data_IF_794061849251
#
_entry.id   IF_794061849251
#
_cell.length_a   1.000
_cell.length_b   1.000
_cell.length_c   1.000
_cell.angle_alpha   90.00
_cell.angle_beta   90.00
_cell.angle_gamma   90.00
#
_symmetry.space_group_name_H-M   'P 1'
#
loop_
_entity.id
_entity.type
_entity.pdbx_description
1 polymer ?
#
# COMPACT_ATOMS: atom_id res chain seq x y z
N UNK A 1 -7.43 -23.28 -59.14
CA UNK A 1 -7.39 -21.68 -59.02
C UNK A 1 -7.60 -21.85 -57.42
N UNK A 2 -6.30 -21.69 -56.79
CA UNK A 2 -6.72 -21.45 -55.19
C UNK A 2 -6.51 -20.01 -55.04
N UNK A 3 -7.57 -20.00 -54.22
CA UNK A 3 -7.47 -18.37 -54.17
C UNK A 3 -6.95 -18.64 -52.26
N UNK A 4 -5.45 -17.90 -52.18
CA UNK A 4 -5.27 -17.53 -51.28
C UNK A 4 -5.69 -16.72 -50.29
N UNK A 5 -5.66 -17.03 -48.94
CA UNK A 5 -6.58 -16.48 -47.40
C UNK A 5 -6.15 -14.98 -47.67
N UNK A 6 -6.71 -13.78 -46.83
CA UNK A 6 -6.90 -12.52 -47.09
C UNK A 6 -5.45 -12.58 -45.98
N UNK A 7 -4.51 -11.52 -45.86
CA UNK A 7 -4.11 -11.09 -44.73
C UNK A 7 -4.47 -10.97 -43.30
N UNK A 8 -4.21 -11.14 -42.25
CA UNK A 8 -4.64 -11.44 -41.32
C UNK A 8 -3.92 -9.26 -40.26
N UNK A 9 -4.94 -8.48 -40.43
CA UNK A 9 -5.03 -7.47 -40.05
C UNK A 9 -3.90 -7.22 -38.86
N UNK A 10 -2.72 -6.61 -39.03
CA UNK A 10 -1.63 -6.35 -38.32
C UNK A 10 -2.35 -5.41 -37.26
N UNK A 11 -2.52 -5.74 -36.02
CA UNK A 11 -2.77 -4.47 -35.06
C UNK A 11 -1.68 -3.88 -34.37
N UNK A 12 -1.03 -2.57 -35.27
CA UNK A 12 -0.44 -1.79 -34.62
C UNK A 12 -0.79 -1.24 -33.43
N UNK A 13 -0.63 -1.98 -31.80
CA UNK A 13 -1.19 -1.35 -31.37
C UNK A 13 0.18 -0.41 -30.86
N UNK A 14 -0.28 1.08 -30.66
CA UNK A 14 0.40 1.88 -30.94
C UNK A 14 1.42 1.97 -29.60
N UNK A 15 2.84 2.51 -29.38
CA UNK A 15 3.20 2.15 -28.73
C UNK A 15 2.81 3.52 -27.24
N UNK A 16 2.05 4.30 -27.70
CA UNK A 16 1.62 5.24 -27.14
C UNK A 16 0.73 4.82 -25.44
N UNK A 17 -0.12 3.72 -25.50
CA UNK A 17 -0.65 3.35 -24.49
C UNK A 17 -0.39 2.72 -23.48
N UNK A 18 1.17 2.40 -23.67
CA UNK A 18 1.97 1.66 -22.16
C UNK A 18 2.38 2.97 -21.17
N UNK A 19 3.27 3.91 -21.95
CA UNK A 19 3.50 4.92 -21.18
C UNK A 19 2.56 6.16 -20.63
N UNK A 20 1.20 5.81 -20.81
CA UNK A 20 -0.08 6.91 -20.45
C UNK A 20 -0.19 6.43 -18.81
N UNK A 21 0.04 4.97 -18.60
CA UNK A 21 -1.05 4.45 -18.00
C UNK A 21 -0.02 4.39 -15.84
N UNK A 22 1.38 5.26 -16.65
CA UNK A 22 1.83 5.10 -15.18
C UNK A 22 1.63 6.84 -14.74
N UNK A 23 1.36 7.78 -15.63
CA UNK A 23 0.96 9.37 -15.06
C UNK A 23 -0.67 9.56 -15.57
N UNK A 24 -1.43 9.58 -14.73
CA UNK A 24 -2.72 10.39 -14.61
C UNK A 24 -2.04 11.44 -14.28
N UNK A 25 -1.58 12.67 -15.07
CA UNK A 25 -1.80 13.84 -14.35
C UNK A 25 -2.86 14.54 -14.07
N UNK A 26 -3.95 14.25 -14.40
CA UNK A 26 -5.42 14.83 -13.64
C UNK A 26 -6.02 13.95 -12.07
N UNK A 27 -5.68 12.95 -11.72
CA UNK A 27 -5.91 12.31 -11.03
C UNK A 27 -4.81 12.74 -9.54
N UNK A 28 -3.31 12.67 -10.17
CA UNK A 28 -2.60 13.25 -8.76
C UNK A 28 -3.03 14.33 -8.96
N UNK A 29 -3.29 15.32 -9.65
CA UNK A 29 -3.72 17.14 -9.94
C UNK A 29 -5.40 17.27 -8.46
N UNK A 30 -5.90 16.48 -9.02
CA UNK A 30 -7.20 15.67 -7.90
C UNK A 30 -6.76 15.76 -6.27
N UNK A 31 -6.16 14.62 -6.41
CA UNK A 31 -5.52 14.49 -4.90
C UNK A 31 -5.01 15.58 -4.39
N UNK A 32 -3.98 16.33 -4.87
CA UNK A 32 -3.31 17.17 -4.86
C UNK A 32 -4.30 18.52 -3.99
N UNK A 33 -5.63 18.67 -4.77
CA UNK A 33 -6.07 19.90 -4.69
C UNK A 33 -7.34 19.57 -3.27
N UNK A 34 -7.57 18.36 -3.03
CA UNK A 34 -8.50 17.41 -2.15
C UNK A 34 -7.83 17.57 -0.50
N UNK A 35 -6.34 17.46 -0.56
CA UNK A 35 -5.42 17.71 0.63
C UNK A 35 -5.27 18.76 1.13
N UNK A 36 -5.07 19.95 -0.20
CA UNK A 36 -4.97 21.35 0.15
C UNK A 36 -6.67 21.73 0.68
N UNK A 37 -7.66 21.43 -0.16
CA UNK A 37 -8.59 21.86 0.90
C UNK A 37 -8.91 21.03 2.24
N UNK A 38 -8.56 20.15 2.03
CA UNK A 38 -8.51 19.27 3.68
C UNK A 38 -7.75 19.85 4.71
N UNK A 39 -6.63 20.47 4.74
CA UNK A 39 -5.61 21.20 5.32
C UNK A 39 -5.97 22.29 5.36
N UNK A 40 -6.84 23.15 4.73
CA UNK A 40 -7.17 24.70 4.71
C UNK A 40 -8.68 24.66 5.84
N UNK A 41 -8.92 23.23 5.45
CA UNK A 41 -10.38 23.26 6.89
C UNK A 41 -9.94 22.81 7.73
N UNK A 42 -8.79 22.29 7.78
CA UNK A 42 -8.57 21.75 9.64
C UNK A 42 -7.53 23.00 9.86
N UNK A 43 -7.01 23.58 9.39
CA UNK A 43 -6.13 25.03 10.02
C UNK A 43 -7.05 26.11 9.91
N UNK A 44 -8.01 26.06 9.48
CA UNK A 44 -9.05 27.26 9.70
C UNK A 44 -9.71 27.09 10.92
N UNK A 45 -10.32 25.86 11.04
CA UNK A 45 -10.83 25.33 12.30
C UNK A 45 -10.08 24.89 13.73
N UNK A 46 -9.11 24.45 13.59
CA UNK A 46 -8.17 24.12 14.88
C UNK A 46 -6.87 25.01 14.89
N UNK A 47 -7.17 25.81 16.02
CA UNK A 47 -5.51 26.58 16.64
C UNK A 47 -4.22 25.69 16.88
N UNK A 48 -4.43 24.55 16.91
CA UNK A 48 -3.83 23.37 17.20
C UNK A 48 -2.88 22.87 16.11
N UNK A 49 -3.43 22.63 14.81
CA UNK A 49 -2.82 22.03 13.88
C UNK A 49 -2.05 22.55 13.35
N UNK A 50 -1.59 24.06 13.32
CA UNK A 50 -0.56 24.65 12.93
C UNK A 50 1.16 24.47 13.74
N UNK A 51 0.43 24.12 15.09
CA UNK A 51 1.79 23.92 15.91
C UNK A 51 2.72 22.52 15.50
N UNK A 52 3.97 23.40 15.74
CA UNK A 52 5.23 22.22 15.19
C UNK A 52 5.10 21.04 16.03
N UNK A 53 4.62 20.84 16.82
CA UNK A 53 4.36 19.73 17.32
C UNK A 53 3.26 18.66 17.13
N UNK A 54 2.24 19.23 16.55
CA UNK A 54 1.25 18.78 15.76
C UNK A 54 1.34 18.24 14.42
N UNK A 55 1.98 19.34 13.58
CA UNK A 55 2.75 18.82 12.35
C UNK A 55 3.73 18.02 12.55
N UNK A 56 4.94 17.82 13.41
CA UNK A 56 5.51 16.36 13.46
C UNK A 56 5.07 15.24 13.66
N UNK A 57 3.87 14.79 14.62
CA UNK A 57 2.89 14.14 14.75
C UNK A 57 1.95 13.15 13.45
N UNK A 58 1.85 14.34 12.82
CA UNK A 58 1.20 14.21 11.43
C UNK A 58 2.05 13.54 10.53
N UNK A 59 3.23 14.22 10.29
CA UNK A 59 4.09 13.86 9.36
C UNK A 59 4.35 12.15 9.77
N UNK A 60 4.72 11.96 10.90
CA UNK A 60 4.83 10.49 11.37
C UNK A 60 3.99 9.86 11.29
N UNK A 61 2.50 9.67 11.57
CA UNK A 61 1.34 8.74 11.06
C UNK A 61 1.20 9.06 9.83
N UNK A 62 1.45 10.09 8.92
CA UNK A 62 1.68 9.68 7.40
C UNK A 62 2.63 8.68 7.18
N UNK A 63 3.71 8.95 7.15
CA UNK A 63 5.09 7.87 7.43
C UNK A 63 4.10 6.84 7.28
N UNK A 64 3.83 5.99 8.83
CA UNK A 64 3.66 5.11 8.97
C UNK A 64 2.14 4.71 7.83
N UNK A 65 1.53 5.07 7.34
CA UNK A 65 0.19 4.53 6.69
C UNK A 65 0.53 4.36 5.25
N UNK A 66 1.46 5.19 5.14
CA UNK A 66 2.30 4.93 3.40
C UNK A 66 2.85 3.78 3.44
N UNK A 67 4.01 3.63 4.59
CA UNK A 67 4.45 1.95 4.17
C UNK A 67 3.83 1.00 4.86
N UNK A 68 2.48 0.98 5.28
CA UNK A 68 1.75 0.14 5.36
C UNK A 68 0.71 -0.09 3.71
N UNK A 69 0.72 0.87 3.33
CA UNK A 69 0.11 1.05 2.11
C UNK A 69 0.65 0.50 0.45
N UNK A 70 1.93 0.95 0.84
CA UNK A 70 3.24 0.00 0.13
C UNK A 70 3.25 -1.22 0.48
N UNK A 71 3.33 -1.62 1.39
CA UNK A 71 2.93 -3.05 1.53
C UNK A 71 1.73 -3.72 1.14
N UNK A 72 0.50 -3.52 1.17
CA UNK A 72 -0.61 -3.84 0.02
C UNK A 72 -0.73 -3.44 -0.78
N UNK A 73 0.23 -2.01 -1.79
CA UNK A 73 0.22 -1.67 -3.13
C UNK A 73 1.14 -3.03 -3.78
N UNK A 74 1.83 -3.20 -3.38
CA UNK A 74 3.15 -3.75 -4.03
C UNK A 74 2.45 -5.09 -4.57
N UNK A 75 1.32 -6.26 -3.62
CA UNK A 75 0.44 -6.90 -3.85
C UNK A 75 -0.85 -6.40 -4.88
N UNK A 76 -1.29 -5.62 -5.30
CA UNK A 76 -2.42 -5.12 -5.19
C UNK A 76 -1.72 -5.05 -6.96
N UNK A 77 -0.65 -4.50 -7.28
CA UNK A 77 0.06 -4.41 -8.96
C UNK A 77 0.10 -5.69 -9.27
N UNK A 78 0.69 -6.67 -9.03
CA UNK A 78 0.39 -7.88 -10.00
C UNK A 78 -1.19 -8.64 -9.66
N UNK A 79 -2.22 -7.86 -9.05
CA UNK A 79 -3.27 -8.58 -9.30
C UNK A 79 -3.72 -9.18 -7.90
N UNK A 80 -3.07 -9.63 -6.95
CA UNK A 80 -3.42 -9.88 -5.58
C UNK A 80 -3.44 -9.16 -4.11
N UNK A 81 -3.84 -9.43 -3.33
CA UNK A 81 -4.00 -9.20 -2.34
C UNK A 81 -3.26 -9.74 -0.83
N UNK A 82 -2.98 -8.52 -0.06
CA UNK A 82 -2.49 -9.23 1.06
C UNK A 82 -3.36 -8.79 2.36
N UNK A 83 -4.50 -9.21 3.17
CA UNK A 83 -4.69 -9.36 4.21
C UNK A 83 -3.87 -9.53 5.64
N UNK A 84 -2.77 -10.36 5.08
CA UNK A 84 -1.94 -10.64 6.29
C UNK A 84 -1.02 -9.42 6.54
N UNK A 85 -0.71 -8.51 5.75
CA UNK A 85 -0.28 -7.29 6.08
C UNK A 85 -0.09 -6.84 7.52
N UNK A 86 -1.49 -6.51 8.33
CA UNK A 86 -1.09 -6.64 10.02
C UNK A 86 -0.69 -7.11 10.88
N UNK A 87 -1.13 -8.16 10.52
CA UNK A 87 -0.59 -9.71 11.43
C UNK A 87 0.87 -10.14 11.16
N UNK A 88 1.32 -9.72 9.69
CA UNK A 88 3.07 -9.89 9.72
C UNK A 88 3.41 -8.36 10.67
N UNK A 89 2.60 -7.61 10.32
CA UNK A 89 3.33 -6.01 11.33
C UNK A 89 3.77 -6.52 12.76
N UNK A 90 2.50 -7.26 13.35
CA UNK A 90 2.32 -7.53 14.48
C UNK A 90 3.58 -8.71 15.20
N UNK A 91 3.34 -9.92 14.21
CA UNK A 91 4.21 -10.82 14.72
C UNK A 91 5.83 -10.25 14.46
N UNK A 92 5.97 -9.56 13.59
CA UNK A 92 7.34 -8.57 13.60
C UNK A 92 7.64 -7.88 14.75
N UNK A 93 7.10 -6.80 15.32
CA UNK A 93 6.98 -6.37 16.51
C UNK A 93 7.15 -7.50 17.39
N UNK A 94 6.40 -8.43 17.72
CA UNK A 94 6.71 -9.31 18.57
C UNK A 94 8.10 -9.82 18.55
N UNK A 95 8.47 -10.50 17.44
CA UNK A 95 9.82 -11.09 17.04
C UNK A 95 11.08 -9.44 17.28
N UNK A 96 10.72 -8.40 16.95
CA UNK A 96 11.81 -7.32 17.37
C UNK A 96 11.76 -7.28 19.01
N UNK A 97 11.11 -7.22 19.11
CA UNK A 97 10.74 -7.32 20.82
C UNK A 97 11.51 -7.73 21.68
N UNK A 98 11.39 -9.11 21.08
CA UNK A 98 11.87 -10.62 21.59
C UNK A 98 13.60 -10.43 21.62
N UNK A 99 13.86 -9.57 20.37
CA UNK A 99 15.35 -9.53 20.60
C UNK A 99 16.21 -8.29 21.26
N UNK A 100 15.00 -7.21 21.39
CA UNK A 100 15.36 -6.03 22.02
C UNK A 100 15.09 -6.01 23.54
N UNK A 101 14.33 -6.96 24.15
CA UNK A 101 14.19 -6.73 25.19
C UNK A 101 15.42 -7.73 26.15
N UNK A 102 15.90 -6.58 27.28
CA UNK A 102 17.16 -7.27 27.87
C UNK A 102 16.55 -8.18 29.09
N UNK A 103 15.35 -8.33 29.14
CA UNK A 103 14.58 -9.74 29.93
C UNK A 103 14.78 -11.04 29.19
N UNK A 104 14.63 -10.70 27.62
CA UNK A 104 14.48 -12.02 26.69
C UNK A 104 16.02 -12.18 25.97
N UNK A 105 16.55 -12.01 24.90
CA UNK A 105 17.38 -12.13 24.23
C UNK A 105 18.45 -10.97 24.50
N UNK A 106 18.23 -9.95 24.79
CA UNK A 106 19.05 -8.52 24.45
C UNK A 106 20.07 -8.07 23.78
N UNK A 107 19.78 -8.67 22.56
CA UNK A 107 20.45 -8.63 21.31
C UNK A 107 20.15 -7.03 20.94
N UNK A 108 21.52 -6.06 20.21
CA UNK A 108 21.77 -4.97 19.72
C UNK A 108 20.76 -4.76 18.65
N UNK A 109 20.44 -3.60 18.23
CA UNK A 109 19.32 -2.73 17.34
C UNK A 109 19.68 -3.58 16.11
N UNK A 110 20.99 -3.02 15.73
CA UNK A 110 21.77 -3.44 14.59
C UNK A 110 21.37 -5.09 13.97
N UNK A 111 21.63 -5.39 15.08
CA UNK A 111 21.20 -7.15 14.96
C UNK A 111 19.59 -7.59 15.01
N UNK A 112 19.01 -6.91 15.81
CA UNK A 112 17.79 -7.08 15.73
C UNK A 112 16.65 -6.77 14.51
N UNK A 113 17.15 -5.78 14.26
CA UNK A 113 16.50 -4.51 13.24
C UNK A 113 16.34 -5.38 11.53
N UNK A 114 17.61 -6.35 11.34
CA UNK A 114 17.61 -7.44 10.11
C UNK A 114 17.15 -8.80 10.64
N UNK A 115 16.96 -8.76 11.81
CA UNK A 115 16.12 -10.12 12.01
C UNK A 115 14.82 -10.19 11.61
N UNK A 116 14.04 -8.70 12.24
CA UNK A 116 12.90 -8.34 12.16
C UNK A 116 12.15 -7.76 10.74
N UNK A 117 13.03 -7.91 9.75
CA UNK A 117 13.01 -7.32 8.26
C UNK A 117 13.18 -9.19 7.81
N UNK A 118 14.00 -9.68 8.35
CA UNK A 118 13.93 -11.34 7.60
C UNK A 118 12.86 -11.90 8.12
N UNK A 119 12.03 -11.61 9.41
CA UNK A 119 10.62 -12.24 9.60
C UNK A 119 9.47 -11.98 8.96
N UNK A 120 9.54 -10.89 8.68
CA UNK A 120 8.16 -10.38 7.72
C UNK A 120 8.58 -10.63 6.25
N UNK A 121 9.62 -10.80 5.79
CA UNK A 121 10.20 -11.10 4.36
C UNK A 121 9.82 -12.31 4.07
N UNK A 122 10.33 -13.29 5.36
CA UNK A 122 9.67 -15.10 5.31
C UNK A 122 8.11 -14.98 5.48
N UNK A 123 7.18 -13.98 6.06
CA UNK A 123 6.39 -14.47 6.14
C UNK A 123 5.54 -14.00 4.94
N UNK A 124 5.51 -12.93 4.10
CA UNK A 124 5.36 -12.73 2.41
C UNK A 124 5.69 -13.95 1.17
N UNK A 125 7.10 -14.56 1.16
CA UNK A 125 7.49 -15.53 0.89
C UNK A 125 6.69 -16.95 1.14
N UNK A 126 6.27 -17.10 2.50
CA UNK A 126 5.31 -18.29 2.85
C UNK A 126 4.12 -17.72 2.07
N UNK A 127 3.45 -16.74 2.22
CA UNK A 127 2.71 -16.24 1.21
C UNK A 127 2.29 -16.51 -0.36
N UNK A 128 3.39 -15.98 -0.71
CA UNK A 128 4.00 -16.08 -2.17
C UNK A 128 3.86 -17.80 -2.57
N UNK A 129 4.98 -18.60 -2.26
CA UNK A 129 4.89 -19.82 -2.08
C UNK A 129 3.51 -20.69 -2.56
N UNK A 130 2.74 -20.41 -1.41
CA UNK A 130 1.46 -21.09 -1.29
C UNK A 130 0.11 -20.41 -2.51
N UNK A 131 0.65 -19.34 -3.12
CA UNK A 131 -0.20 -18.64 -3.89
C UNK A 131 0.29 -19.18 -5.20
N UNK A 132 1.33 -19.31 -5.12
CA UNK A 132 1.75 -20.21 -6.55
C UNK A 132 2.65 -21.44 -6.72
N UNK A 133 2.99 -22.02 -5.82
CA UNK A 133 3.13 -23.53 -6.19
C UNK A 133 1.72 -24.42 -5.84
N UNK A 134 0.83 -24.15 -4.42
CA UNK A 134 -0.08 -24.49 -4.52
C UNK A 134 -1.56 -23.98 -5.65
N UNK A 135 -1.34 -22.89 -6.16
CA UNK A 135 -1.98 -22.15 -7.06
C UNK A 135 -3.77 -22.03 -5.73
N UNK A 136 -3.66 -21.91 -4.63
CA UNK A 136 -4.79 -21.21 -4.19
C UNK A 136 -4.87 -19.72 -4.09
N UNK A 137 -5.99 -19.02 -4.63
CA UNK A 137 -6.12 -17.52 -4.75
C UNK A 137 -5.40 -16.68 -3.48
N UNK A 138 -5.00 -15.95 -3.56
CA UNK A 138 -4.17 -14.99 -3.03
C UNK A 138 -4.60 -14.42 -1.29
N UNK A 139 -6.70 -14.08 -1.93
CA UNK A 139 -7.02 -13.70 -0.60
C UNK A 139 -7.28 -14.81 0.42
N UNK A 140 -7.30 -16.17 -0.12
CA UNK A 140 -7.67 -16.97 0.91
C UNK A 140 -6.04 -17.70 1.38
N UNK A 141 -5.29 -17.54 0.79
CA UNK A 141 -3.91 -18.01 1.17
C UNK A 141 -3.65 -16.95 2.63
N UNK A 142 -3.79 -15.70 2.33
CA UNK A 142 -3.80 -14.17 3.20
C UNK A 142 -4.39 -14.42 4.18
N UNK A 143 -5.69 -14.39 3.86
CA UNK A 143 -6.91 -14.35 5.08
C UNK A 143 -6.40 -16.15 5.83
N UNK A 144 -5.92 -16.94 5.45
CA UNK A 144 -5.87 -18.09 6.63
C UNK A 144 -4.20 -17.56 7.22
N UNK A 145 -3.20 -17.32 6.35
CA UNK A 145 -1.81 -16.54 7.25
C UNK A 145 -2.29 -15.84 8.60
N UNK A 146 -2.96 -14.73 8.03
CA UNK A 146 -3.41 -13.84 8.75
C UNK A 146 -4.00 -14.26 10.38
N UNK A 147 -4.42 -15.32 10.29
CA UNK A 147 -4.80 -15.53 11.54
C UNK A 147 -4.01 -16.64 11.55
N UNK A 148 -2.80 -17.52 11.26
CA UNK A 148 -1.68 -18.26 11.86
C UNK A 148 -0.81 -17.15 12.57
N UNK A 149 -0.55 -16.06 12.00
CA UNK A 149 0.79 -14.88 12.69
C UNK A 149 0.22 -13.95 13.51
N UNK A 150 -1.20 -14.16 13.54
CA UNK A 150 -1.89 -13.39 15.12
C UNK A 150 -2.08 -14.20 15.87
N UNK A 151 -2.41 -15.96 15.70
CA UNK A 151 -2.30 -17.08 16.80
C UNK A 151 -0.83 -16.76 16.87
N UNK A 152 0.29 -16.84 16.43
CA UNK A 152 1.87 -16.85 16.52
C UNK A 152 2.47 -15.72 17.88
N UNK A 153 2.21 -14.97 17.02
CA UNK A 153 2.25 -13.19 17.65
C UNK A 153 1.91 -13.39 19.65
N UNK A 154 0.60 -14.10 19.30
CA UNK A 154 -0.20 -13.98 20.90
C UNK A 154 0.60 -15.09 21.75
N UNK A 155 0.87 -16.62 21.16
CA UNK A 155 1.33 -17.41 21.84
C UNK A 155 2.91 -17.39 22.20
N UNK A 156 3.60 -16.53 21.24
CA UNK A 156 4.69 -16.28 21.72
C UNK A 156 4.72 -14.86 22.93
N UNK A 157 4.21 -14.10 22.31
CA UNK A 157 4.16 -12.41 23.47
C UNK A 157 2.81 -13.45 25.01
N UNK A 158 2.36 -13.81 24.91
CA UNK A 158 1.21 -14.21 25.92
C UNK A 158 0.23 -12.48 26.11
N UNK A 159 0.14 -11.97 24.83
CA UNK A 159 -0.59 -10.99 24.93
C UNK A 159 0.15 -9.86 25.42
N UNK A 160 1.68 -9.27 26.26
CA UNK A 160 2.36 -8.90 26.82
C UNK A 160 2.93 -8.02 25.81
N UNK A 161 3.02 -6.56 26.23
CA UNK A 161 4.09 -5.86 25.18
C UNK A 161 5.58 -6.28 26.04
N UNK A 162 6.38 -6.18 24.56
CA UNK A 162 8.24 -6.11 25.46
C UNK A 162 8.51 -4.66 25.44
N UNK A 163 9.69 -4.21 26.16
CA UNK A 163 10.31 -3.34 26.65
C UNK A 163 11.33 -3.36 25.27
N UNK A 164 11.37 -1.63 24.80
CA UNK A 164 12.17 -0.86 23.84
C UNK A 164 13.29 -0.24 24.65
N UNK A 165 14.39 -0.62 24.19
CA UNK A 165 15.71 0.14 24.98
C UNK A 165 15.41 1.59 24.36
N UNK A 166 16.01 2.73 25.06
CA UNK A 166 15.81 4.12 24.78
C UNK A 166 16.68 4.63 23.54
N UNK A 167 17.99 3.47 23.80
CA UNK A 167 18.58 3.97 22.44
C UNK A 167 17.84 3.67 21.46
N UNK A 168 16.82 2.56 21.15
CA UNK A 168 16.19 2.36 20.02
C UNK A 168 14.75 3.46 19.13
N UNK A 169 14.76 3.67 20.10
CA UNK A 169 13.24 4.82 20.15
C UNK A 169 13.81 6.28 19.28
N UNK A 170 15.25 6.44 19.33
CA UNK A 170 16.28 7.71 18.38
C UNK A 170 15.41 7.50 17.19
N UNK A 171 15.25 6.31 16.91
CA UNK A 171 14.98 6.64 15.23
C UNK A 171 13.37 7.20 14.73
N UNK A 172 12.62 6.11 15.95
CA UNK A 172 11.17 6.48 15.88
C UNK A 172 10.85 8.05 16.47
N UNK A 173 11.63 8.46 17.04
CA UNK A 173 11.05 9.70 18.06
C UNK A 173 11.95 10.97 17.60
N UNK A 174 13.16 11.22 17.08
CA UNK A 174 13.89 11.74 16.28
C UNK A 174 13.65 12.57 15.05
N UNK A 175 14.08 13.39 15.13
CA UNK A 175 13.98 14.84 14.04
C UNK A 175 15.01 15.26 13.75
N UNK A 176 15.30 15.69 12.25
CA UNK A 176 16.48 16.52 12.05
C UNK A 176 16.02 17.93 11.51
N UNK A 177 16.26 19.07 11.39
CA UNK A 177 15.70 20.63 10.82
C UNK A 177 14.02 20.49 11.13
N UNK A 178 13.44 20.07 12.11
CA UNK A 178 12.07 19.96 12.93
C UNK A 178 11.57 18.78 11.58
N UNK A 179 11.96 17.98 10.87
CA UNK A 179 11.14 16.57 10.31
C UNK A 179 11.71 15.44 11.04
N UNK A 180 10.43 14.28 10.70
CA UNK A 180 10.52 13.08 11.56
C UNK A 180 11.63 12.60 11.23
N UNK A 181 12.71 11.26 11.32
CA UNK A 181 13.52 10.37 10.87
C UNK A 181 12.32 9.29 10.22
N UNK A 182 11.39 9.36 10.61
CA UNK A 182 10.22 8.49 10.26
C UNK A 182 9.71 8.56 8.95
N UNK A 183 9.84 9.97 8.67
CA UNK A 183 9.26 10.33 7.48
C UNK A 183 9.99 10.19 6.16
N UNK A 184 11.74 10.76 7.04
CA UNK A 184 12.91 10.65 5.84
C UNK A 184 12.84 9.08 5.30
N UNK A 185 12.95 8.63 6.48
CA UNK A 185 12.74 7.10 5.86
C UNK A 185 12.07 6.29 4.93
N UNK A 186 10.49 6.91 5.51
CA UNK A 186 9.34 6.23 4.10
C UNK A 186 9.71 7.17 3.26
N UNK A 187 10.44 8.47 3.02
CA UNK A 187 10.40 9.25 1.81
C UNK A 187 11.71 8.32 0.69
N UNK A 188 12.69 8.06 1.54
CA UNK A 188 13.64 6.71 0.57
C UNK A 188 13.14 6.02 0.66
N UNK A 189 12.17 4.93 0.93
CA UNK A 189 11.46 3.95 0.55
C UNK A 189 10.58 4.48 -0.47
N UNK A 190 9.80 5.32 -0.80
CA UNK A 190 8.95 5.66 -1.46
C UNK A 190 9.78 6.08 -2.95
N UNK A 191 10.52 6.91 -2.95
CA UNK A 191 11.43 7.16 -4.19
C UNK A 191 11.67 5.90 -4.51
N UNK A 192 12.49 4.61 -3.74
CA UNK A 192 13.13 3.76 -4.18
C UNK A 192 12.00 2.31 -4.89
N UNK A 193 10.98 2.54 -4.05
CA UNK A 193 9.50 2.21 -5.40
C UNK A 193 8.87 2.88 -5.96
N UNK A 194 9.13 4.34 -6.50
CA UNK A 194 8.63 4.68 -7.09
C UNK A 194 10.32 4.21 -8.90
N UNK A 195 11.57 4.28 -8.57
CA UNK A 195 12.31 4.08 -9.53
C UNK A 195 12.12 2.62 -9.80
N UNK A 196 11.92 1.66 -9.30
CA UNK A 196 11.70 0.51 -9.26
C UNK A 196 10.53 0.32 -10.28
N UNK A 197 9.43 0.94 -9.91
CA UNK A 197 8.42 0.51 -11.47
C UNK A 197 8.46 1.30 -12.31
N UNK A 198 8.79 2.37 -12.39
CA UNK A 198 9.46 3.34 -13.28
C UNK A 198 10.88 2.75 -14.45
N UNK A 199 11.96 2.45 -13.83
CA UNK A 199 13.29 2.21 -14.41
C UNK A 199 13.34 1.03 -14.36
N UNK A 200 13.22 0.08 -13.40
CA UNK A 200 13.45 -1.55 -13.48
C UNK A 200 12.53 -2.21 -14.00
N UNK A 201 13.11 -3.42 -14.56
CA UNK A 201 12.67 -4.37 -15.25
C UNK A 201 11.80 -5.14 -14.33
N UNK A 202 12.18 -5.37 -13.26
CA UNK A 202 11.39 -6.35 -12.46
C UNK A 202 9.65 -4.96 -12.16
N UNK A 203 10.28 -3.89 -11.85
CA UNK A 203 8.99 -3.21 -11.67
C UNK A 203 8.04 -3.34 -13.07
N UNK A 204 8.93 -3.33 -13.97
CA UNK A 204 7.68 -3.01 -15.32
C UNK A 204 7.22 -4.20 -15.37
N UNK A 205 7.80 -5.93 -15.33
CA UNK A 205 7.15 -7.06 -15.41
C UNK A 205 6.20 -7.33 -14.30
N UNK A 206 6.26 -6.70 -12.86
CA UNK A 206 5.37 -6.68 -12.11
C UNK A 206 4.00 -6.07 -12.79
N UNK A 207 4.25 -4.72 -13.10
CA UNK A 207 2.74 -4.23 -14.03
C UNK A 207 2.33 -5.22 -14.97
N UNK A 208 3.02 -5.25 -15.90
CA UNK A 208 2.87 -6.20 -17.02
C UNK A 208 1.79 -7.66 -16.10
N UNK A 209 2.63 -8.06 -15.48
CA UNK A 209 1.70 -9.22 -14.80
C UNK A 209 -0.39 -8.85 -14.35
N UNK A 210 0.15 -7.94 -13.73
CA UNK A 210 -0.86 -7.52 -12.81
C UNK A 210 -1.92 -6.97 -13.97
N UNK A 211 -1.59 -6.63 -15.24
CA UNK A 211 -2.27 -5.82 -16.22
C UNK A 211 -3.09 -6.99 -17.00
N UNK A 212 -2.72 -8.04 -17.51
CA UNK A 212 -2.72 -9.34 -17.76
C UNK A 212 -2.02 -10.43 -18.01
N UNK A 213 -2.44 -11.59 -16.88
CA UNK A 213 -1.39 -12.59 -16.78
C UNK A 213 -1.18 -13.35 -17.71
N UNK A 214 -1.82 -13.71 -18.50
CA UNK A 214 -2.15 -14.34 -19.46
C UNK A 214 -0.98 -14.00 -20.62
N UNK A 215 -1.49 -12.78 -21.05
CA UNK A 215 -0.46 -11.95 -21.78
C UNK A 215 1.04 -11.54 -21.75
N UNK A 216 0.99 -11.27 -20.26
CA UNK A 216 2.25 -11.66 -19.50
C UNK A 216 3.11 -12.82 -19.96
N UNK A 217 2.05 -14.13 -19.67
CA UNK A 217 3.20 -15.26 -19.41
C UNK A 217 3.49 -15.59 -21.41
N UNK A 218 2.41 -15.04 -22.05
CA UNK A 218 2.63 -15.33 -23.43
C UNK A 218 4.10 -14.70 -23.96
N UNK A 219 4.01 -13.41 -23.50
CA UNK A 219 5.53 -12.40 -23.71
C UNK A 219 6.45 -12.93 -23.35
N UNK A 220 6.28 -13.93 -22.17
CA UNK A 220 7.66 -15.05 -21.91
C UNK A 220 8.46 -14.32 -20.53
N UNK A 221 7.35 -13.42 -19.54
CA UNK A 221 7.59 -13.13 -18.46
C UNK A 221 7.07 -14.20 -17.73
N UNK A 222 7.86 -14.92 -16.40
CA UNK A 222 8.23 -15.64 -15.31
C UNK A 222 6.61 -14.53 -14.09
N UNK A 223 5.55 -15.14 -14.44
CA UNK A 223 4.61 -14.20 -13.46
C UNK A 223 4.56 -14.82 -12.44
N UNK A 224 4.91 -16.05 -12.12
CA UNK A 224 5.03 -16.83 -10.65
C UNK A 224 6.10 -15.80 -9.64
N UNK A 225 7.60 -15.73 -10.56
CA UNK A 225 8.57 -14.93 -9.65
C UNK A 225 8.26 -13.82 -9.43
N UNK A 226 7.10 -12.98 -10.23
CA UNK A 226 6.20 -11.65 -10.07
C UNK A 226 5.77 -11.50 -8.89
N UNK A 227 4.78 -12.35 -9.04
CA UNK A 227 4.15 -12.56 -7.72
C UNK A 227 4.43 -13.10 -6.19
N UNK A 228 5.79 -13.86 -6.53
CA UNK A 228 6.61 -14.42 -5.33
C UNK A 228 7.29 -12.79 -4.45
N UNK A 229 7.88 -12.52 -5.29
CA UNK A 229 8.37 -11.03 -5.18
C UNK A 229 7.36 -10.26 -4.68
N UNK A 230 6.42 -9.91 -4.75
CA UNK A 230 5.65 -9.13 -4.64
C UNK A 230 5.02 -9.21 -2.86
N UNK A 231 4.81 -10.60 -2.69
CA UNK A 231 4.46 -10.53 -1.74
C UNK A 231 5.44 -10.99 -0.19
N UNK A 232 6.95 -11.03 -1.23
CA UNK A 232 8.54 -10.37 -0.36
C UNK A 232 8.31 -9.59 -0.21
N UNK A 233 7.71 -8.20 -0.91
CA UNK A 233 8.51 -6.84 -0.96
C UNK A 233 6.69 -6.59 0.48
N UNK A 234 6.41 -6.98 0.25
CA UNK A 234 4.75 -6.84 1.17
C UNK A 234 5.23 -7.33 2.35
N UNK A 235 5.59 -8.20 2.80
CA UNK A 235 6.50 -8.22 4.20
C UNK A 235 7.47 -7.70 4.01
N UNK A 236 8.44 -7.50 3.54
CA UNK A 236 9.36 -6.27 3.65
C UNK A 236 8.74 -4.77 4.12
N UNK A 237 7.95 -4.78 3.86
CA UNK A 237 7.67 -3.07 3.97
C UNK A 237 6.46 -3.60 5.30
N UNK A 238 5.84 -3.99 5.40
CA UNK A 238 4.59 -4.65 6.80
C UNK A 238 6.32 -4.33 8.11
N UNK A 239 7.04 -5.21 7.99
CA UNK A 239 8.51 -4.93 9.02
C UNK A 239 9.12 -3.76 9.15
N UNK A 240 9.16 -3.23 7.65
CA UNK A 240 9.61 -2.11 7.89
C UNK A 240 8.90 -1.09 8.98
N UNK A 241 7.58 -0.97 8.96
CA UNK A 241 6.42 0.05 9.07
C UNK A 241 6.90 -0.28 10.77
N UNK A 242 6.28 -1.63 10.98
CA UNK A 242 6.30 -2.37 12.11
C UNK A 242 7.30 -1.80 12.96
N UNK A 243 8.92 -1.98 12.42
CA UNK A 243 10.09 -1.65 13.40
C UNK A 243 10.21 -0.22 13.54
N UNK A 244 9.90 0.96 12.37
CA UNK A 244 9.90 2.42 13.24
C UNK A 244 8.75 2.23 13.70
N UNK A 245 7.48 1.50 13.78
CA UNK A 245 6.52 2.12 14.98
C UNK A 245 6.70 1.75 16.33
N UNK A 246 7.26 0.54 16.34
CA UNK A 246 7.40 0.32 18.17
C UNK A 246 9.21 1.34 18.13
N UNK A 247 9.60 1.46 17.48
CA UNK A 247 10.74 2.73 17.60
C UNK A 247 9.91 4.03 17.65
N UNK A 248 9.17 4.41 17.02
CA UNK A 248 8.39 5.58 17.83
C UNK A 248 7.65 5.58 19.07
N UNK A 249 6.66 4.25 19.50
CA UNK A 249 5.85 4.06 20.91
C UNK A 249 7.27 3.73 21.83
N UNK A 250 8.50 3.54 21.65
CA UNK A 250 8.67 2.83 22.66
C UNK A 250 8.79 1.45 23.40
N UNK A 251 7.60 0.60 22.61
CA UNK A 251 7.35 -0.53 23.08
C UNK A 251 7.07 -1.39 21.97
N UNK A 252 7.16 -2.83 22.01
CA UNK A 252 6.85 -3.86 21.10
C UNK A 252 5.40 -3.70 21.62
N UNK A 253 4.31 -3.50 21.22
CA UNK A 253 3.03 -4.64 21.36
C UNK A 253 2.61 -4.73 20.40
N UNK A 254 1.98 -6.32 20.94
CA UNK A 254 1.32 -7.37 19.97
C UNK A 254 0.34 -6.71 19.40
N UNK A 255 -0.32 -5.44 19.53
CA UNK A 255 -1.77 -5.33 18.69
C UNK A 255 -1.34 -4.08 18.11
N UNK A 256 -0.23 -4.01 17.37
CA UNK A 256 0.46 -2.79 16.74
C UNK A 256 -0.21 -2.72 15.00
N UNK A 257 -0.69 -4.05 14.67
CA UNK A 257 -0.86 -4.19 13.59
C UNK A 257 -2.41 -4.51 13.09
N UNK A 258 -3.28 -4.18 13.88
CA UNK A 258 -4.91 -4.75 13.91
C UNK A 258 -5.15 -4.02 13.23
N UNK A 259 -5.04 -2.92 13.30
CA UNK A 259 -5.81 -1.73 12.69
C UNK A 259 -5.27 -1.10 10.65
N UNK A 260 -4.25 -2.28 10.41
CA UNK A 260 -3.31 -1.79 9.27
C UNK A 260 -4.31 -2.75 8.45
N UNK A 261 -5.33 -3.74 8.14
CA UNK A 261 -5.72 -4.16 7.03
C UNK A 261 -6.70 -2.82 6.55
N UNK A 262 -7.46 -2.68 6.94
CA UNK A 262 -8.49 -1.07 7.00
C UNK A 262 -7.67 0.16 5.99
N UNK A 263 -6.45 -0.09 6.78
CA UNK A 263 -5.49 1.19 6.17
C UNK A 263 -4.23 1.12 5.16
N UNK A 264 -4.25 0.01 4.57
CA UNK A 264 -3.27 -0.56 4.10
C UNK A 264 -4.42 -0.35 2.21
N UNK A 265 -5.05 -1.00 2.56
CA UNK A 265 -6.42 -1.03 1.12
C UNK A 265 -7.05 0.59 1.03
N UNK A 266 -7.23 1.43 2.22
CA UNK A 266 -7.82 2.58 2.31
C UNK A 266 -6.49 3.33 1.45
N UNK A 267 -5.41 3.81 1.83
CA UNK A 267 -4.46 4.50 1.56
C UNK A 267 -3.79 4.19 0.29
N UNK A 268 -3.45 2.95 -0.03
CA UNK A 268 -3.40 1.77 -1.43
C UNK A 268 -4.59 3.08 -2.75
N UNK A 269 -5.76 2.35 -2.15
CA UNK A 269 -6.89 3.05 -3.50
C UNK A 269 -7.05 4.30 -3.60
N UNK A 270 -7.27 4.95 -1.97
CA UNK A 270 -7.66 6.37 -2.41
C UNK A 270 -6.16 7.02 -3.30
N UNK A 271 -4.73 6.71 -3.11
CA UNK A 271 -3.47 6.58 -3.94
C UNK A 271 -3.95 6.49 -5.71
N UNK A 272 -4.54 5.83 -5.65
CA UNK A 272 -4.69 5.04 -7.01
C UNK A 272 -4.56 4.37 -7.36
N UNK A 273 -3.68 3.35 -6.52
CA UNK A 273 -3.75 1.67 -6.86
C UNK A 273 -5.16 1.18 -7.27
N UNK A 274 -4.92 0.53 -8.12
CA UNK A 274 -6.05 -0.10 -8.84
C UNK A 274 -5.93 -1.59 -8.37
N UNK A 275 -7.47 -1.91 -7.82
CA UNK A 275 -7.90 -3.13 -6.87
C UNK A 275 -7.74 -4.46 -8.39
N UNK A 276 -7.63 -4.29 -9.77
CA UNK A 276 -7.39 -5.10 -10.67
C UNK A 276 -6.21 -5.25 -11.53
N UNK A 277 -5.16 -4.42 -10.60
CA UNK A 277 -3.75 -4.59 -10.96
C UNK A 277 -2.88 -3.49 -11.87
N UNK A 278 -2.01 -4.03 -12.13
CA UNK A 278 -1.56 -3.34 -13.62
C UNK A 278 -0.72 -1.82 -13.24
N UNK A 279 -1.57 -1.23 -11.81
CA UNK A 279 -1.52 0.27 -11.47
C UNK A 279 -1.09 0.70 -10.99
N UNK A 280 -0.12 1.47 -10.15
CA UNK A 280 0.65 1.83 -9.03
C UNK A 280 1.31 3.38 -9.07
N UNK A 281 0.79 4.38 -8.48
CA UNK A 281 1.34 5.53 -8.20
C UNK A 281 2.02 5.94 -6.90
N UNK A 282 3.63 5.99 -7.01
CA UNK A 282 3.76 6.21 -5.75
C UNK A 282 3.41 7.81 -5.19
N UNK A 283 3.54 8.84 -5.91
CA UNK A 283 2.75 10.13 -5.77
C UNK A 283 1.33 9.83 -5.10
N UNK A 284 0.83 8.93 -6.08
CA UNK A 284 -0.78 8.71 -5.58
C UNK A 284 -0.87 8.55 -4.07
N UNK A 285 0.13 6.93 -3.30
CA UNK A 285 0.06 6.79 -2.29
C UNK A 285 0.57 7.50 -1.36
N UNK A 286 1.29 8.49 -1.47
CA UNK A 286 1.70 9.22 -0.50
C UNK A 286 0.16 10.54 -0.31
N UNK A 287 -0.15 10.52 -1.37
CA UNK A 287 -1.25 11.73 -1.46
C UNK A 287 -1.82 11.26 -0.57
N UNK A 288 -2.35 9.83 -0.77
CA UNK A 288 -3.36 9.24 -0.51
C UNK A 288 -3.30 9.17 1.36
N UNK A 289 -1.74 8.28 1.88
CA UNK A 289 -1.69 8.94 3.33
C UNK A 289 -2.00 10.40 3.76
N UNK A 290 -1.33 11.20 2.90
CA UNK A 290 -1.73 12.44 3.65
C UNK A 290 -3.20 12.63 3.51
N UNK A 291 -4.12 11.94 2.66
CA UNK A 291 -5.69 12.58 2.81
C UNK A 291 -6.13 11.83 3.70
N UNK A 292 -5.83 10.41 4.09
CA UNK A 292 -6.20 9.89 5.26
C UNK A 292 -5.99 10.11 6.75
N UNK A 293 -4.76 10.54 6.86
CA UNK A 293 -4.05 11.22 7.99
C UNK A 293 -4.73 12.43 8.14
N UNK A 294 -4.99 13.22 7.37
CA UNK A 294 -5.61 14.51 7.51
C UNK A 294 -6.89 14.39 8.02
N UNK A 295 -7.55 13.41 7.34
CA UNK A 295 -9.35 13.20 7.56
C UNK A 295 -9.21 12.33 9.21
N UNK A 296 -8.30 11.51 9.50
CA UNK A 296 -8.32 11.02 10.90
C UNK A 296 -8.19 11.70 12.03
N UNK A 297 -7.39 13.16 11.80
CA UNK A 297 -6.85 14.55 12.88
C UNK A 297 -7.81 15.22 12.68
N UNK A 298 -8.15 15.55 11.70
CA UNK A 298 -9.65 16.06 11.62
C UNK A 298 -10.76 15.53 12.40
N UNK A 299 -11.12 14.50 12.50
CA UNK A 299 -11.91 13.92 13.80
C UNK A 299 -11.93 13.86 14.73
N UNK A 300 -10.75 14.14 14.85
CA UNK A 300 -10.21 13.99 16.05
C UNK A 300 -10.59 15.79 16.53
N UNK A 301 -9.93 16.49 16.50
CA UNK A 301 -10.05 17.92 16.13
C UNK A 301 -11.55 18.88 16.22
N UNK A 302 -12.41 17.59 15.61
CA UNK A 302 -14.08 17.68 15.93
C UNK A 302 -14.38 17.28 16.73
N UNK A 303 -13.42 16.44 17.83
CA UNK A 303 -14.40 15.72 19.18
C UNK A 303 -15.05 14.30 18.40
N UNK A 304 -14.84 13.98 17.72
CA UNK A 304 -15.78 12.68 16.89
C UNK A 304 -15.27 12.00 18.04
N UNK A 305 -16.53 10.80 18.59
CA UNK A 305 -16.51 9.67 19.36
C UNK A 305 -15.32 8.61 18.78
N UNK A 306 -14.31 8.50 19.40
CA UNK A 306 -13.25 7.68 18.82
C UNK A 306 -13.73 6.09 18.79
N UNK A 307 -14.95 5.73 19.45
CA UNK A 307 -15.14 4.86 19.45
C UNK A 307 -15.87 4.17 18.05
N UNK A 308 -16.43 5.57 17.38
CA UNK A 308 -16.82 5.56 15.75
C UNK A 308 -15.58 5.68 14.70
N UNK A 309 -14.96 5.71 15.06
CA UNK A 309 -13.99 6.33 14.18
C UNK A 309 -14.03 5.41 13.14
N UNK A 310 -13.75 3.90 13.02
CA UNK A 310 -13.97 3.04 12.36
C UNK A 310 -14.81 2.97 11.01
N UNK A 311 -16.08 3.39 11.37
CA UNK A 311 -17.46 3.58 11.12
C UNK A 311 -17.03 5.10 9.86
N UNK A 312 -16.56 6.26 10.76
CA UNK A 312 -16.33 7.09 9.87
C UNK A 312 -15.43 7.01 8.69
N UNK A 313 -14.17 6.28 8.81
CA UNK A 313 -13.44 6.01 8.02
C UNK A 313 -13.41 4.74 7.03
N UNK A 314 -14.34 3.89 7.28
CA UNK A 314 -15.28 3.05 6.55
C UNK A 314 -15.85 3.58 6.02
N UNK A 315 -16.82 4.44 5.69
CA UNK A 315 -17.64 5.61 5.08
C UNK A 315 -17.24 6.44 4.47
N UNK A 316 -16.28 6.24 4.65
CA UNK A 316 -15.21 7.93 3.53
C UNK A 316 -14.38 6.66 2.58
N UNK A 317 -13.79 5.49 2.94
CA UNK A 317 -13.41 5.06 1.83
C UNK A 317 -14.34 4.06 0.89
N UNK A 318 -15.53 4.11 1.57
CA UNK A 318 -16.76 3.33 0.45
C UNK A 318 -16.71 4.64 -0.13
N UNK A 319 -17.57 5.91 0.02
CA UNK A 319 -17.67 6.98 -0.71
C UNK A 319 -16.51 7.55 -1.73
N UNK A 320 -15.27 7.39 -1.37
CA UNK A 320 -13.87 7.35 -2.30
C UNK A 320 -14.18 6.51 -3.10
N UNK A 321 -14.35 5.34 -3.01
CA UNK A 321 -14.08 4.11 -3.81
C UNK A 321 -15.67 4.06 -4.87
N UNK A 322 -17.00 4.58 -4.47
CA UNK A 322 -18.21 5.16 -5.18
C UNK A 322 -17.99 6.33 -6.32
N UNK A 323 -17.44 7.37 -5.33
CA UNK A 323 -17.09 8.39 -6.55
C UNK A 323 -15.87 7.92 -7.27
N UNK A 324 -15.21 6.94 -7.24
CA UNK A 324 -14.34 7.05 -8.42
C UNK A 324 -14.31 5.73 -9.15
N UNK A 325 -15.58 5.06 -8.90
CA UNK A 325 -16.37 3.94 -9.65
C UNK A 325 -17.37 4.65 -10.41
N UNK A 326 -18.27 5.85 -10.00
CA UNK A 326 -18.99 6.71 -11.09
C UNK A 326 -18.40 7.48 -11.91
N UNK A 327 -17.27 8.17 -11.54
CA UNK A 327 -16.27 8.79 -13.00
C UNK A 327 -15.91 7.71 -14.11
N UNK A 328 -15.52 6.24 -13.76
CA UNK A 328 -14.96 5.57 -14.56
C UNK A 328 -16.52 5.15 -15.63
N UNK A 329 -17.79 4.59 -14.95
CA UNK A 329 -18.70 4.73 -15.19
C UNK A 329 -19.52 5.59 -16.37
N UNK A 330 -19.24 6.69 -16.43
CA UNK A 330 -19.28 7.84 -16.67
C UNK A 330 -18.89 8.07 -17.96
N UNK A 331 -17.05 7.97 -17.79
CA UNK A 331 -15.66 7.80 -18.72
C UNK A 331 -16.22 7.01 -20.08
N UNK A 332 -16.88 5.66 -19.33
CA UNK A 332 -16.98 4.83 -20.59
C UNK A 332 -18.21 5.27 -21.45
N UNK A 333 -19.51 5.38 -20.60
CA UNK A 333 -20.81 5.78 -21.63
C UNK A 333 -20.25 7.22 -22.64
N UNK A 334 -19.17 8.27 -21.68
CA UNK A 334 -19.01 9.19 -23.06
C UNK A 334 -18.00 8.74 -24.31
N UNK A 335 -17.19 7.62 -24.26
CA UNK A 335 -16.64 6.98 -25.21
C UNK A 335 -17.30 6.41 -26.11
N UNK A 336 -18.45 5.52 -25.55
CA UNK A 336 -19.45 4.35 -26.54
C UNK A 336 -20.16 5.51 -27.18
N UNK A 337 -21.25 6.58 -26.69
CA UNK A 337 -21.96 7.64 -27.45
C UNK A 337 -21.51 7.74 -28.90
N UNK A 338 -20.36 8.08 -29.12
CA UNK A 338 -19.72 8.24 -30.38
C UNK A 338 -19.82 7.21 -31.45
N UNK A 339 -19.29 6.47 -30.43
CA UNK A 339 -19.18 4.45 -31.16
C UNK A 339 -20.90 4.07 -32.12
N UNK A 340 -21.79 4.56 -31.34
CA UNK A 340 -23.05 4.06 -31.40
C UNK A 340 -23.65 5.37 -32.41
N UNK A 341 -23.56 6.47 -32.27
CA UNK A 341 -23.82 7.25 -33.25
C UNK A 341 -23.58 7.43 -34.69
N UNK A 342 -22.15 6.60 -34.86
CA UNK A 342 -21.75 6.20 -36.00
C UNK A 342 -21.90 4.40 -36.56
N UNK A 343 -22.42 4.26 -36.51
CA UNK A 343 -22.97 3.19 -36.41
C UNK A 343 -24.43 3.35 -36.70
N UNK A 344 -25.18 3.77 -36.37
CA UNK A 344 -26.25 4.42 -37.11
C UNK A 344 -26.46 5.48 -38.08
N UNK A 345 -25.11 5.60 -38.85
CA UNK A 345 -25.12 6.48 -39.60
C UNK A 345 -25.03 6.11 -40.95
N UNK A 346 -24.07 4.96 -40.82
CA UNK A 346 -24.52 3.72 -41.88
C UNK A 346 -25.52 3.80 -42.93
N UNK A 347 -25.83 3.76 -44.13
CA UNK A 347 -26.93 3.25 -44.88
C UNK A 347 -27.15 2.38 -44.77
N UNK A 348 -28.19 1.41 -45.36
CA UNK A 348 -28.20 -0.13 -45.12
C UNK A 348 -28.02 -0.37 -47.22
N UNK A 349 -27.24 -1.35 -47.37
CA UNK A 349 -26.28 -1.81 -48.61
C UNK A 349 -27.53 -2.36 -49.13
#
# INVERSE_FOLDING_TARGET
MSKKPPPLPVLTASPSSLERRVLIPGRTIGLLIAAGLLFAVIAAYSDTFLKPYTQFVISRQVAQFVLVALAQAVCLVVGGMNLSVGAIGSLVTVALGLCLDPKCWGVPAWQAVPFALAVGSACGLINGLLIVFVKINSFIVTLSTMFIFMGLRSGISGGSPYAVPDSFTIVGQGKIFGIPYFFLIMLVVLIAVAYMYRNTVFGRRMLATGGNEDAARLSGIRTDHMILGANVLSGLFASLAAVLYASELGSAAPETGDSWLIVSFAVAIIGGTGLNGGVISALGILMGGIIYTLIRHGLIEIKANPYYMNVYLGLLILLAIAIDRGREIYGQRKRQAPEAAAETAEPPQ
#
